data_IF_774171724432
#
_entry.id   IF_774171724432
#
_cell.length_a   1.000
_cell.length_b   1.000
_cell.length_c   1.000
_cell.angle_alpha   90.00
_cell.angle_beta   90.00
_cell.angle_gamma   90.00
#
_symmetry.space_group_name_H-M   'P 1'
#
loop_
_entity.id
_entity.type
_entity.pdbx_description
1 polymer ?
#
# COMPACT_ATOMS: atom_id res chain seq x y z
N UNK A 1 22.49 1.43 20.27
CA UNK A 1 22.14 0.44 19.46
C UNK A 1 21.15 0.96 18.32
N UNK A 2 20.95 0.79 17.44
CA UNK A 2 20.00 1.01 16.20
C UNK A 2 18.73 0.25 16.51
N UNK A 3 18.19 0.04 16.73
CA UNK A 3 16.54 -0.81 17.16
C UNK A 3 16.35 -1.19 15.51
N UNK A 4 16.76 -1.66 14.86
CA UNK A 4 16.25 -2.67 13.73
C UNK A 4 15.12 -3.47 13.59
N UNK A 5 14.13 -3.38 13.89
CA UNK A 5 12.81 -4.11 14.32
C UNK A 5 12.67 -4.74 13.02
N UNK A 6 12.59 -6.21 12.57
CA UNK A 6 11.99 -7.21 11.60
C UNK A 6 12.72 -6.27 10.03
N UNK A 7 13.40 -5.27 9.80
CA UNK A 7 13.81 -4.77 8.81
C UNK A 7 12.97 -4.33 8.04
N UNK A 8 11.92 -3.56 8.52
CA UNK A 8 10.75 -2.99 8.08
C UNK A 8 10.74 -1.95 7.36
N UNK A 9 11.77 -0.96 7.28
CA UNK A 9 12.00 0.14 6.19
C UNK A 9 12.56 0.02 5.39
N UNK A 10 13.57 -1.50 4.81
CA UNK A 10 13.85 -2.21 4.01
C UNK A 10 12.85 -2.37 2.92
N UNK A 11 11.90 -3.78 3.73
CA UNK A 11 10.92 -4.09 2.96
C UNK A 11 9.54 -2.71 2.59
N UNK A 12 9.70 -1.96 3.11
CA UNK A 12 8.99 -1.08 3.12
C UNK A 12 9.16 -0.01 1.71
N UNK A 13 10.66 0.09 1.79
CA UNK A 13 11.06 1.03 0.82
C UNK A 13 11.06 0.13 -0.53
N UNK A 14 11.52 -1.27 -0.73
CA UNK A 14 11.43 -2.06 -2.00
C UNK A 14 9.71 -2.33 -2.59
N UNK A 15 8.99 -2.32 -1.32
CA UNK A 15 7.67 -2.38 -1.82
C UNK A 15 7.21 -1.11 -2.43
N UNK A 16 7.22 -0.26 -2.21
CA UNK A 16 6.84 1.22 -2.42
C UNK A 16 7.51 1.27 -4.07
N UNK A 17 8.77 1.16 -4.13
CA UNK A 17 9.94 1.17 -5.71
C UNK A 17 9.13 0.08 -6.50
N UNK A 18 8.58 -0.97 -5.94
CA UNK A 18 7.95 -1.96 -7.39
C UNK A 18 6.90 -1.61 -7.50
N UNK A 19 5.74 -0.99 -6.53
CA UNK A 19 4.43 -0.07 -6.75
C UNK A 19 4.74 0.95 -7.72
N UNK A 20 5.48 1.73 -7.70
CA UNK A 20 5.70 2.95 -8.47
C UNK A 20 6.17 2.72 -10.03
N UNK A 21 6.63 1.33 -10.04
CA UNK A 21 7.33 1.08 -11.49
C UNK A 21 6.51 0.57 -12.27
N UNK A 22 5.12 -0.15 -11.18
CA UNK A 22 4.01 -0.69 -11.62
C UNK A 22 3.14 0.27 -12.03
N UNK A 23 2.90 0.85 -11.33
CA UNK A 23 1.97 2.24 -11.90
C UNK A 23 2.30 3.14 -10.44
N UNK A 24 2.15 4.15 -10.83
CA UNK A 24 2.24 5.60 -9.82
C UNK A 24 1.03 5.75 -9.14
N UNK A 25 -0.31 5.27 -9.76
CA UNK A 25 -1.90 6.00 -9.07
C UNK A 25 -1.54 4.63 -8.22
N UNK A 26 -0.94 4.02 -8.00
CA UNK A 26 -1.59 2.91 -6.86
C UNK A 26 -0.48 3.17 -5.66
N UNK A 27 0.20 3.89 -5.70
CA UNK A 27 1.19 4.69 -4.53
C UNK A 27 0.06 5.56 -3.61
N UNK A 28 -1.22 5.57 -4.11
CA UNK A 28 -2.66 6.56 -2.72
C UNK A 28 -2.92 5.04 -2.16
N UNK A 29 -2.67 4.03 -2.73
CA UNK A 29 -2.88 2.83 -1.72
C UNK A 29 -2.25 2.54 -0.11
N UNK A 30 -1.65 3.30 -0.39
CA UNK A 30 -0.59 3.46 0.83
C UNK A 30 -1.47 3.81 2.13
N UNK A 31 -1.84 4.93 2.03
CA UNK A 31 -2.66 5.27 2.89
C UNK A 31 -4.06 4.60 3.43
N UNK A 32 -4.84 4.10 2.40
CA UNK A 32 -6.07 2.94 2.78
C UNK A 32 -5.19 1.91 3.24
N UNK A 33 -3.69 1.39 2.99
CA UNK A 33 -3.57 0.39 3.66
C UNK A 33 -3.20 0.61 4.96
N UNK A 34 -2.70 1.86 5.60
CA UNK A 34 -2.12 1.73 6.90
C UNK A 34 -3.51 2.40 7.58
N UNK A 35 -5.04 3.13 6.89
CA UNK A 35 -6.04 2.93 7.68
C UNK A 35 -6.90 1.68 7.50
N UNK A 36 -6.52 0.55 6.73
CA UNK A 36 -7.45 -0.44 7.28
C UNK A 36 -7.03 -1.30 8.19
N UNK A 37 -5.24 -1.16 8.58
CA UNK A 37 -5.53 -1.71 10.26
C UNK A 37 -6.53 -1.49 10.97
N UNK A 38 -6.78 -0.45 11.20
CA UNK A 38 -7.95 0.09 12.58
C UNK A 38 -9.00 -1.23 12.39
N UNK A 39 -9.26 -1.76 11.68
CA UNK A 39 -10.57 -2.96 11.18
C UNK A 39 -9.81 -4.30 11.39
N UNK A 40 -8.64 -4.92 11.48
CA UNK A 40 -7.86 -5.84 11.83
C UNK A 40 -7.14 -6.73 10.73
N UNK A 41 -6.25 -7.48 11.13
CA UNK A 41 -5.96 -8.42 9.92
C UNK A 41 -6.44 -9.19 8.73
N UNK A 42 -7.67 -9.08 9.19
CA UNK A 42 -8.85 -9.99 7.64
C UNK A 42 -9.32 -9.54 7.22
N UNK A 43 -9.21 -7.93 7.36
CA UNK A 43 -9.76 -7.17 6.46
C UNK A 43 -8.78 -6.01 5.38
N UNK A 44 -7.54 -6.30 6.42
CA UNK A 44 -6.63 -5.91 5.59
C UNK A 44 -6.21 -7.02 4.17
N UNK A 45 -5.85 -8.17 4.77
CA UNK A 45 -5.61 -9.41 4.10
C UNK A 45 -6.60 -9.30 2.74
N UNK A 46 -8.28 -9.06 3.21
CA UNK A 46 -9.18 -9.13 2.08
C UNK A 46 -9.22 -7.99 0.98
N UNK A 47 -8.57 -7.20 1.29
CA UNK A 47 -8.52 -5.94 0.63
C UNK A 47 -7.86 -6.60 -0.99
N UNK A 48 -6.98 -7.21 -0.81
CA UNK A 48 -6.02 -7.87 -2.26
C UNK A 48 -7.27 -8.49 -2.88
N UNK A 49 -7.77 -8.90 -2.64
CA UNK A 49 -9.18 -9.82 -3.26
C UNK A 49 -10.32 -9.38 -3.44
N UNK A 50 -10.65 -7.70 -2.90
CA UNK A 50 -11.34 -7.55 -3.47
C UNK A 50 -11.15 -5.89 -4.13
N UNK A 51 -10.13 -5.47 -4.50
CA UNK A 51 -9.36 -5.11 -5.49
C UNK A 51 -9.21 -5.33 -7.15
N UNK A 52 -8.88 -6.86 -7.08
CA UNK A 52 -8.38 -7.59 -7.80
C UNK A 52 -9.03 -7.40 -9.21
N UNK A 53 -10.21 -7.47 -9.39
CA UNK A 53 -11.16 -7.02 -10.34
C UNK A 53 -11.28 -5.77 -10.90
N UNK A 54 -10.97 -4.81 -10.11
CA UNK A 54 -11.40 -3.04 -10.52
C UNK A 54 -9.98 -2.36 -10.57
N UNK A 55 -9.10 -2.59 -9.90
CA UNK A 55 -8.31 -2.08 -9.56
C UNK A 55 -6.44 -3.08 -9.69
N UNK A 56 -6.36 -3.84 -10.23
CA UNK A 56 -5.33 -4.99 -10.24
C UNK A 56 -3.78 -4.29 -9.99
N UNK A 57 -3.18 -3.14 -9.62
CA UNK A 57 -2.01 -2.84 -9.89
C UNK A 57 -2.16 -2.19 -8.66
N UNK A 58 -3.65 -2.08 -7.57
CA UNK A 58 -3.90 -1.41 -6.07
C UNK A 58 -3.80 -2.96 -5.13
N UNK A 59 -4.52 -4.07 -6.34
CA UNK A 59 -4.26 -4.89 -5.83
C UNK A 59 -3.16 -6.13 -5.27
N UNK A 60 -2.15 -5.24 -6.16
CA UNK A 60 -1.14 -6.21 -6.39
C UNK A 60 -0.26 -5.70 -5.15
N UNK A 61 -0.09 -3.89 -4.94
CA UNK A 61 0.54 -3.48 -4.01
C UNK A 61 -0.15 -4.12 -2.23
N UNK A 62 -1.36 -4.35 -2.09
CA UNK A 62 -1.85 -5.11 -1.33
C UNK A 62 -1.36 -6.20 -0.76
N UNK A 63 -1.01 -6.89 -1.83
CA UNK A 63 -1.02 -8.27 -1.98
C UNK A 63 0.56 -8.60 -1.75
N UNK A 64 1.20 -7.75 -2.54
CA UNK A 64 3.00 -8.12 -2.17
C UNK A 64 3.27 -7.70 -0.69
N UNK A 65 2.35 -6.56 -0.21
CA UNK A 65 2.74 -6.01 1.52
C UNK A 65 2.43 -6.82 2.05
N UNK A 66 1.09 -7.41 2.11
CA UNK A 66 1.11 -9.16 3.01
C UNK A 66 2.05 -10.36 3.16
N UNK A 67 2.66 -10.09 1.57
CA UNK A 67 3.80 -11.25 1.46
C UNK A 67 4.74 -10.37 2.65
N UNK A 68 5.44 -9.43 2.04
CA UNK A 68 6.19 -9.00 2.82
C UNK A 68 6.41 -9.24 4.35
N UNK A 69 4.70 -8.82 4.84
CA UNK A 69 4.20 -9.20 6.07
C UNK A 69 4.69 -10.40 6.62
N UNK A 70 4.11 -11.29 6.09
CA UNK A 70 4.20 -12.67 6.43
C UNK A 70 5.69 -13.51 6.29
N UNK A 71 6.58 -13.03 5.55
CA UNK A 71 8.21 -12.93 5.07
C UNK A 71 8.61 -12.31 7.03
N UNK A 72 8.28 -11.22 7.05
CA UNK A 72 8.74 -10.91 8.40
C UNK A 72 8.18 -11.42 9.61
N UNK A 73 7.01 -12.02 9.59
CA UNK A 73 6.62 -12.63 10.64
C UNK A 73 6.85 -13.89 10.85
N UNK A 74 7.22 -14.70 9.30
CA UNK A 74 7.92 -15.42 9.65
C UNK A 74 9.69 -15.90 10.10
N UNK A 75 10.21 -15.32 9.73
CA UNK A 75 11.81 -15.17 10.57
C UNK A 75 11.75 -14.20 11.95
N UNK A 76 10.33 -13.76 12.38
CA UNK A 76 10.63 -13.45 14.24
C UNK A 76 9.75 -14.28 15.28
N UNK A 77 8.71 -15.24 14.23
CA UNK A 77 7.66 -15.90 14.80
C UNK A 77 7.16 -17.33 13.78
N UNK A 78 8.28 -17.97 13.73
CA UNK A 78 8.13 -19.58 12.97
C UNK A 78 6.93 -20.17 13.11
N UNK A 79 6.37 -20.07 14.52
CA UNK A 79 5.76 -21.20 15.36
C UNK A 79 3.89 -20.07 14.81
N UNK A 80 4.05 -18.99 13.98
CA UNK A 80 2.38 -18.38 14.08
C UNK A 80 2.03 -18.97 12.38
N UNK A 81 0.72 -19.63 12.03
CA UNK A 81 0.44 -19.99 10.92
C UNK A 81 -0.15 -19.07 10.44
N UNK A 82 0.17 -17.84 9.78
CA UNK A 82 -0.58 -16.70 9.24
C UNK A 82 -0.73 -17.43 7.76
N UNK A 83 -2.34 -16.16 7.60
CA UNK A 83 -2.88 -16.32 5.82
C UNK A 83 -2.07 -16.22 5.17
N UNK A 84 -2.13 -16.50 3.75
CA UNK A 84 -1.19 -16.12 2.96
C UNK A 84 -1.85 -15.67 1.70
N UNK A 85 -1.59 -14.62 0.99
CA UNK A 85 -2.10 -14.57 -0.56
C UNK A 85 -2.55 -15.38 -1.38
N UNK A 86 -3.94 -14.87 -1.63
CA UNK A 86 -5.07 -16.17 -2.72
C UNK A 86 -4.75 -15.42 -4.09
N UNK A 87 -3.55 -16.88 -4.84
CA UNK A 87 -3.23 -16.22 -6.21
C UNK A 87 -4.42 -16.72 -6.94
N UNK A 88 -4.25 -15.25 -8.33
CA UNK A 88 -5.39 -14.97 -9.24
C UNK A 88 -5.76 -16.80 -10.19
N UNK A 89 -5.02 -17.86 -10.12
CA UNK A 89 -5.10 -18.90 -10.92
C UNK A 89 -5.47 -20.07 -9.97
N UNK A 90 -5.80 -19.91 -8.38
CA UNK A 90 -6.35 -20.55 -7.12
C UNK A 90 -7.59 -20.07 -6.54
N UNK A 91 -8.47 -18.98 -7.20
CA UNK A 91 -9.65 -18.37 -6.89
C UNK A 91 -11.17 -19.37 -6.66
N UNK A 92 -10.52 -20.85 -5.50
CA UNK A 92 -11.44 -21.20 -5.71
C UNK A 92 -12.27 -20.57 -4.21
N UNK A 93 -13.44 -20.63 -4.16
CA UNK A 93 -14.28 -20.40 -2.88
C UNK A 93 -13.43 -20.96 -1.40
N UNK A 94 -13.60 -22.27 -1.73
CA UNK A 94 -12.71 -23.12 -0.42
C UNK A 94 -11.53 -22.57 -0.45
N UNK A 95 -10.12 -22.21 -1.31
CA UNK A 95 -9.13 -21.58 -0.93
C UNK A 95 -8.97 -20.14 -0.10
N UNK A 96 -9.55 -19.65 -0.19
CA UNK A 96 -10.17 -18.28 0.14
C UNK A 96 -10.78 -18.76 1.89
N UNK A 97 -11.73 -19.13 1.98
CA UNK A 97 -12.33 -19.82 3.13
C UNK A 97 -11.56 -20.55 4.07
N UNK A 98 -10.36 -21.42 3.50
CA UNK A 98 -9.38 -22.03 4.03
C UNK A 98 -8.51 -21.35 4.80
N UNK A 99 -7.84 -20.02 3.61
CA UNK A 99 -6.95 -18.91 4.24
C UNK A 99 -7.57 -18.37 5.13
N UNK A 100 -9.08 -17.65 5.30
CA UNK A 100 -8.86 -16.50 6.05
C UNK A 100 -9.57 -17.55 7.43
N UNK A 101 -10.12 -18.77 7.45
CA UNK A 101 -10.13 -19.51 8.67
C UNK A 101 -9.12 -19.54 9.52
N UNK A 102 -7.63 -19.28 9.25
CA UNK A 102 -6.70 -19.02 9.97
C UNK A 102 -6.19 -18.12 10.48
N UNK A 103 -7.34 -16.98 10.53
CA UNK A 103 -7.16 -15.96 11.26
C UNK A 103 -8.36 -16.34 13.09
N UNK A 104 -8.93 -17.35 12.85
CA UNK A 104 -9.84 -17.53 13.88
C UNK A 104 -9.30 -18.45 14.89
N UNK A 105 -7.36 -19.19 14.03
CA UNK A 105 -6.75 -19.84 15.23
C UNK A 105 -5.74 -19.24 15.56
N UNK A 106 -5.68 -17.98 15.43
CA UNK A 106 -4.38 -16.90 15.87
C UNK A 106 -5.45 -16.76 17.64
N UNK A 107 -4.57 -16.58 18.99
CA UNK A 107 -4.71 -16.30 19.69
C UNK A 107 -4.99 -14.81 19.85
N UNK A 108 -5.84 -13.74 20.62
CA UNK A 108 -5.90 -12.32 20.86
C UNK A 108 -4.24 -11.81 20.92
N UNK A 109 -3.12 -12.24 21.53
CA UNK A 109 -2.15 -12.14 21.90
C UNK A 109 -1.48 -12.21 20.78
N UNK A 110 -1.18 -12.83 20.04
CA UNK A 110 -1.20 -13.17 18.37
C UNK A 110 -1.66 -12.23 17.42
N UNK A 111 -2.76 -12.12 17.08
CA UNK A 111 -3.09 -11.18 16.98
C UNK A 111 -2.66 -9.38 16.67
N UNK A 112 -2.86 -9.37 18.20
CA UNK A 112 -2.11 -7.82 18.53
C UNK A 112 -0.81 -7.58 17.98
N UNK A 113 -0.27 -9.03 18.32
CA UNK A 113 1.21 -8.94 18.00
C UNK A 113 1.89 -8.75 16.49
N UNK A 114 0.92 -9.23 15.51
CA UNK A 114 0.77 -9.69 14.13
C UNK A 114 0.54 -7.76 13.55
N UNK A 115 -0.72 -7.75 14.31
CA UNK A 115 -1.27 -6.10 14.03
C UNK A 115 -0.32 -5.28 14.03
N UNK A 116 0.61 -4.85 15.45
CA UNK A 116 1.43 -4.28 15.52
C UNK A 116 2.62 -4.58 14.38
N UNK A 117 3.21 -5.43 13.58
CA UNK A 117 4.11 -5.07 13.28
C UNK A 117 3.30 -5.03 11.79
N UNK A 118 2.41 -5.28 11.50
CA UNK A 118 1.38 -4.69 10.24
C UNK A 118 1.31 -3.09 10.15
N UNK A 119 1.09 -2.93 11.12
CA UNK A 119 1.21 -1.25 11.45
C UNK A 119 2.32 -0.17 11.44
N UNK A 120 3.60 -0.84 12.27
CA UNK A 120 4.61 -0.31 11.64
C UNK A 120 5.24 -0.65 9.80
N UNK A 121 4.96 -1.59 9.27
CA UNK A 121 4.98 -1.86 7.88
C UNK A 121 4.18 -1.25 7.25
N UNK A 122 3.04 -0.63 7.27
CA UNK A 122 2.09 0.39 7.02
C UNK A 122 2.65 2.20 7.24
N UNK A 123 3.25 1.87 8.44
CA UNK A 123 3.88 3.49 8.93
C UNK A 123 4.83 3.80 7.65
N UNK A 124 6.10 2.90 7.25
CA UNK A 124 7.20 3.27 7.01
C UNK A 124 6.72 3.14 5.29
N UNK A 125 5.95 2.13 4.72
CA UNK A 125 5.66 1.85 3.55
C UNK A 125 4.56 4.05 3.23
N UNK A 126 3.85 4.37 3.96
CA UNK A 126 3.43 5.57 3.96
C UNK A 126 4.89 6.90 4.01
N UNK A 127 5.31 6.35 4.84
CA UNK A 127 6.81 7.42 4.83
C UNK A 127 7.77 7.44 3.69
N UNK A 128 7.83 6.19 3.19
CA UNK A 128 8.77 6.01 2.16
C UNK A 128 7.99 6.41 0.48
N UNK A 129 6.67 6.11 0.49
CA UNK A 129 5.43 6.99 -0.31
C UNK A 129 5.39 8.03 -0.50
N UNK A 130 5.66 9.22 0.73
CA UNK A 130 5.51 10.30 0.36
C UNK A 130 6.54 11.14 0.15
N UNK A 131 7.71 10.50 0.00
CA UNK A 131 9.20 10.76 -0.68
C UNK A 131 9.32 10.43 -2.13
N UNK A 132 8.65 9.07 -2.35
CA UNK A 132 9.25 8.86 -3.78
C UNK A 132 8.12 8.88 -4.47
N UNK A 133 6.92 9.56 -4.34
CA UNK A 133 5.76 9.77 -4.96
C UNK A 133 6.04 11.43 -5.98
N UNK A 134 6.27 11.24 -6.98
CA UNK A 134 6.62 12.54 -7.94
C UNK A 134 5.34 13.49 -7.77
N UNK A 135 5.85 15.12 -7.18
CA UNK A 135 5.14 15.92 -7.21
C UNK A 135 4.42 15.61 -8.85
N UNK A 136 2.87 15.55 -8.79
CA UNK A 136 2.18 15.83 -10.40
C UNK A 136 2.78 17.50 -10.92
N UNK A 137 3.49 17.36 -12.75
CA UNK A 137 3.64 18.48 -12.37
C UNK A 137 2.71 19.71 -12.23
N UNK A 138 2.78 20.97 -12.04
CA UNK A 138 1.69 21.97 -11.77
C UNK A 138 0.89 21.63 -13.46
N UNK A 139 -0.37 21.83 -13.45
CA UNK A 139 -0.80 21.88 -14.98
C UNK A 139 -0.09 23.06 -15.08
N UNK A 140 0.64 22.95 -16.90
CA UNK A 140 0.94 24.33 -17.44
C UNK A 140 -0.07 25.20 -17.36
N UNK A 141 0.33 26.34 -16.51
CA UNK A 141 0.01 27.55 -16.74
C UNK A 141 0.24 28.20 -18.18
N UNK A 142 -1.22 27.84 -18.87
CA UNK A 142 -1.23 28.35 -19.92
C UNK A 142 -0.60 29.80 -20.47
N UNK A 143 0.72 29.37 -21.39
CA UNK A 143 1.21 30.79 -22.04
C UNK A 143 0.16 31.86 -22.79
N UNK A 144 -0.88 31.68 -22.86
CA UNK A 144 -1.94 32.35 -23.56
C UNK A 144 -2.47 33.87 -22.48
N UNK A 145 -2.05 33.74 -21.38
CA UNK A 145 -2.46 34.81 -20.43
C UNK A 145 -1.56 35.81 -20.44
N UNK A 146 -0.34 36.17 -21.11
CA UNK A 146 0.29 36.87 -21.28
C UNK A 146 0.20 37.76 -22.70
N UNK A 147 -0.81 37.37 -23.57
CA UNK A 147 -0.76 37.91 -24.98
C UNK A 147 -2.01 38.92 -24.85
N UNK A 148 -2.50 39.15 -24.14
CA UNK A 148 -4.15 39.97 -23.71
C UNK A 148 -3.76 40.99 -22.94
N UNK A 149 -2.59 41.71 -22.78
CA UNK A 149 -2.11 43.27 -21.92
C UNK A 149 -1.89 44.18 -22.92
N UNK A 150 -1.39 43.92 -23.60
CA UNK A 150 -0.76 45.14 -24.72
C UNK A 150 -1.42 45.18 -26.03
N UNK A 151 -2.62 45.52 -25.94
CA UNK A 151 -3.18 46.00 -27.04
C UNK A 151 -4.78 47.43 -26.55
N UNK A 152 -4.48 48.63 -26.08
CA UNK A 152 -5.24 49.65 -25.69
C UNK A 152 -4.17 51.00 -25.40
N UNK A 153 -3.69 51.64 -26.81
CA UNK A 153 -3.49 52.82 -26.50
C UNK A 153 -4.21 53.27 -27.87
N UNK A 154 -5.47 54.11 -27.22
CA UNK A 154 -5.73 55.04 -28.23
C UNK A 154 -5.00 56.08 -27.97
N UNK A 155 -4.57 56.64 -29.74
CA UNK A 155 -4.02 57.71 -30.03
C UNK A 155 -5.22 58.75 -30.10
N UNK A 156 -5.35 60.23 -29.54
CA UNK A 156 -6.31 60.73 -29.20
C UNK A 156 -5.42 62.20 -29.91
N UNK A 157 -5.91 62.97 -30.78
CA UNK A 157 -5.25 64.03 -31.67
C UNK A 157 -5.77 65.36 -30.50
#
# INVERSE_FOLDING_TARGET
MAWHPFNVDHEAHMLVLEARERDRDSLNQAYKMRASCAYGLERFWGEHLRLRGKEPTKADFVKETWKAFCKIMKESRPDLIIPQEVLSNREKEVDIRAEAEKFLRLSTADQQECLTVLVALCDAIVWWTQRLKLKSKPPHADANDIAAASENNPEST
#
